data_IF_444001092755
#
_entry.id   IF_444001092755
#
_cell.length_a   1.000
_cell.length_b   1.000
_cell.length_c   1.000
_cell.angle_alpha   90.00
_cell.angle_beta   90.00
_cell.angle_gamma   90.00
#
_symmetry.space_group_name_H-M   'P 1'
#
loop_
_entity.id
_entity.type
_entity.pdbx_description
1 polymer ?
#
# COMPACT_ATOMS: atom_id res chain seq x y z
N UNK A 1 -17.93 -28.00 -1.10
CA UNK A 1 -18.24 -26.37 -0.86
C UNK A 1 -17.00 -26.02 -2.07
N UNK A 2 -17.26 -24.94 -3.26
CA UNK A 2 -16.04 -24.48 -3.74
C UNK A 2 -15.27 -23.13 -3.19
N UNK A 3 -14.49 -23.36 -2.89
CA UNK A 3 -13.86 -22.33 -2.06
C UNK A 3 -12.75 -21.33 -4.02
N UNK A 4 -13.88 -20.61 -4.10
CA UNK A 4 -14.00 -19.53 -5.06
C UNK A 4 -12.41 -18.50 -3.96
N UNK A 5 -11.46 -18.93 -4.66
CA UNK A 5 -10.42 -17.80 -4.54
C UNK A 5 -10.88 -16.55 -5.19
N UNK A 6 -10.85 -15.55 -4.36
CA UNK A 6 -10.50 -14.25 -4.62
C UNK A 6 -9.44 -13.66 -5.64
N UNK A 7 -10.33 -12.86 -6.91
CA UNK A 7 -9.38 -12.46 -8.01
C UNK A 7 -8.73 -10.89 -7.52
N UNK A 8 -9.67 -10.26 -7.32
CA UNK A 8 -9.79 -8.97 -7.08
C UNK A 8 -9.35 -8.41 -5.80
N UNK A 9 -8.53 -7.36 -5.31
CA UNK A 9 -8.49 -6.39 -4.26
C UNK A 9 -9.75 -6.01 -3.91
N UNK A 10 -11.05 -5.79 -5.17
CA UNK A 10 -12.31 -5.37 -4.53
C UNK A 10 -13.04 -6.35 -4.13
N UNK A 11 -13.22 -7.30 -4.89
CA UNK A 11 -13.85 -8.89 -3.73
C UNK A 11 -13.37 -8.77 -2.89
N UNK A 12 -12.22 -8.60 -2.20
CA UNK A 12 -11.61 -8.98 -0.84
C UNK A 12 -12.00 -7.86 0.26
N UNK A 13 -12.42 -6.76 -0.38
CA UNK A 13 -12.55 -5.40 0.62
C UNK A 13 -14.12 -5.96 0.38
N UNK A 14 -15.17 -6.11 -0.54
CA UNK A 14 -16.28 -6.73 -0.59
C UNK A 14 -16.81 -7.61 -0.11
N UNK A 15 -15.84 -8.70 0.28
CA UNK A 15 -16.11 -9.87 1.21
C UNK A 15 -16.36 -9.46 3.09
N UNK A 16 -15.20 -8.36 3.33
CA UNK A 16 -15.22 -8.28 4.77
C UNK A 16 -16.40 -7.05 5.09
N UNK A 17 -16.69 -6.16 3.93
CA UNK A 17 -17.70 -4.89 4.04
C UNK A 17 -18.82 -5.37 4.49
N UNK A 18 -19.21 -6.28 3.01
CA UNK A 18 -20.50 -6.69 3.19
C UNK A 18 -21.43 -7.09 4.40
N UNK A 19 -20.81 -8.05 5.05
CA UNK A 19 -21.67 -8.34 6.49
C UNK A 19 -21.54 -7.25 7.21
N UNK A 20 -20.47 -6.11 7.78
CA UNK A 20 -21.06 -5.29 8.31
C UNK A 20 -21.73 -3.78 7.81
N UNK A 21 -21.89 -3.81 6.32
CA UNK A 21 -22.66 -3.04 6.04
C UNK A 21 -24.26 -3.20 5.68
N UNK A 22 -24.36 -4.78 6.26
CA UNK A 22 -25.60 -5.56 5.95
C UNK A 22 -26.04 -5.62 7.83
N UNK A 23 -24.74 -4.94 8.91
CA UNK A 23 -25.15 -5.23 10.33
C UNK A 23 -25.39 -6.56 10.72
N UNK A 24 -24.61 -7.59 10.07
CA UNK A 24 -24.79 -8.74 10.32
C UNK A 24 -23.59 -9.41 11.41
N UNK A 25 -22.77 -8.46 11.40
CA UNK A 25 -21.47 -8.24 11.89
C UNK A 25 -21.05 -6.88 12.52
N UNK A 26 -20.44 -7.18 13.83
CA UNK A 26 -19.87 -5.98 14.52
C UNK A 26 -18.44 -5.79 13.82
N UNK A 27 -17.86 -4.62 13.33
CA UNK A 27 -16.64 -4.02 13.17
C UNK A 27 -15.71 -5.11 14.17
N UNK A 28 -15.62 -4.63 15.37
CA UNK A 28 -14.85 -5.43 16.58
C UNK A 28 -14.19 -6.66 16.07
N UNK A 29 -15.54 -7.74 15.87
CA UNK A 29 -15.81 -8.76 15.72
C UNK A 29 -15.20 -9.41 14.04
N UNK A 30 -15.13 -8.74 13.23
CA UNK A 30 -14.73 -8.56 12.22
C UNK A 30 -12.99 -8.54 12.08
N UNK A 31 -12.99 -7.48 12.57
CA UNK A 31 -11.23 -6.77 13.06
C UNK A 31 -10.53 -7.57 14.14
N UNK A 32 -10.63 -8.32 14.11
CA UNK A 32 -10.34 -9.69 15.38
C UNK A 32 -9.92 -11.30 14.04
N UNK A 33 -10.53 -11.11 13.07
CA UNK A 33 -10.53 -12.02 12.13
C UNK A 33 -9.55 -11.52 10.65
N UNK A 34 -10.14 -10.63 10.35
CA UNK A 34 -9.53 -9.69 9.12
C UNK A 34 -7.70 -9.58 8.96
N UNK A 35 -7.38 -9.94 8.07
CA UNK A 35 -5.88 -9.99 7.76
C UNK A 35 -5.50 -8.72 7.88
N UNK A 36 -6.20 -7.70 7.42
CA UNK A 36 -6.01 -5.68 7.82
C UNK A 36 -6.37 -5.25 9.12
N UNK A 37 -5.53 -4.31 9.40
CA UNK A 37 -6.11 -3.35 10.68
C UNK A 37 -7.48 -2.68 10.77
N UNK A 38 -8.24 -2.46 11.75
CA UNK A 38 -8.74 -2.09 12.40
C UNK A 38 -9.56 -1.19 11.43
N UNK A 39 -8.89 0.22 11.44
CA UNK A 39 -8.66 1.61 10.79
C UNK A 39 -8.66 1.16 9.18
N UNK A 40 -8.67 0.17 8.46
CA UNK A 40 -8.53 -0.50 6.70
C UNK A 40 -10.07 -0.41 6.78
N UNK A 41 -10.81 -1.03 7.62
CA UNK A 41 -11.91 -1.96 7.58
C UNK A 41 -12.91 -0.28 8.02
N UNK A 42 -12.68 0.23 8.79
CA UNK A 42 -13.60 1.48 9.36
C UNK A 42 -13.86 2.53 7.79
N UNK A 43 -12.26 2.40 6.95
CA UNK A 43 -12.35 3.37 5.73
C UNK A 43 -13.01 2.79 5.11
N UNK A 44 -13.00 1.00 4.67
CA UNK A 44 -13.55 0.47 3.51
C UNK A 44 -14.94 0.56 3.82
N UNK A 45 -15.65 0.43 5.20
CA UNK A 45 -16.89 0.88 5.10
C UNK A 45 -17.87 2.15 5.10
N UNK A 46 -16.79 3.29 5.53
CA UNK A 46 -17.27 4.51 5.10
C UNK A 46 -16.95 5.15 3.51
N UNK A 47 -16.31 4.44 2.88
CA UNK A 47 -16.12 4.79 1.31
C UNK A 47 -16.70 3.62 0.53
N UNK A 48 -17.61 2.87 1.30
CA UNK A 48 -18.78 1.95 0.80
C UNK A 48 -19.89 2.77 1.12
N UNK A 49 -20.23 2.92 2.30
CA UNK A 49 -21.31 4.01 2.56
C UNK A 49 -21.23 5.17 1.33
N UNK A 50 -20.29 5.81 1.39
CA UNK A 50 -20.44 7.38 0.76
C UNK A 50 -20.55 7.18 -1.19
N UNK A 51 -19.81 5.60 -1.65
CA UNK A 51 -19.82 5.24 -3.12
C UNK A 51 -20.82 4.16 -3.46
N UNK A 52 -20.90 3.61 -2.66
CA UNK A 52 -20.53 1.84 -3.17
C UNK A 52 -19.92 1.41 -3.22
N UNK A 53 -20.15 0.32 -4.31
CA UNK A 53 -18.84 -0.74 -4.80
C UNK A 53 -17.84 -0.02 -5.45
N UNK A 54 -17.91 0.80 -6.10
CA UNK A 54 -16.92 1.64 -6.52
C UNK A 54 -16.04 2.25 -5.34
N UNK A 55 -16.60 2.74 -4.75
CA UNK A 55 -15.71 3.37 -3.24
C UNK A 55 -14.56 2.12 -2.69
N UNK A 56 -14.82 0.73 -3.46
CA UNK A 56 -13.73 -0.09 -2.96
C UNK A 56 -12.73 -0.65 -3.98
N UNK A 57 -12.81 -0.01 -5.18
CA UNK A 57 -11.66 -0.32 -6.21
C UNK A 57 -10.60 0.16 -6.07
N UNK A 58 -9.03 -0.21 -6.11
CA UNK A 58 -7.92 0.34 -5.87
C UNK A 58 -7.60 1.62 -7.15
N UNK A 59 -7.81 2.46 -6.34
CA UNK A 59 -7.17 3.88 -7.26
C UNK A 59 -6.40 3.87 -8.49
N UNK A 60 -5.25 3.05 -7.67
CA UNK A 60 -3.82 2.62 -8.83
C UNK A 60 -3.82 1.15 -9.32
N UNK A 61 -3.90 0.99 -10.79
CA UNK A 61 -3.41 -0.60 -10.99
C UNK A 61 -1.86 -0.44 -11.62
N UNK A 62 -0.78 1.11 -11.48
CA UNK A 62 0.20 1.03 -11.41
C UNK A 62 0.74 0.26 -10.75
N UNK A 63 2.08 -0.19 -11.28
CA UNK A 63 3.20 -1.28 -10.62
C UNK A 63 3.69 -0.18 -9.56
N UNK A 64 3.93 -1.09 -8.41
CA UNK A 64 3.97 0.39 -6.83
C UNK A 64 6.04 0.52 -7.26
N UNK A 65 6.32 0.36 -8.09
CA UNK A 65 7.52 1.01 -8.84
C UNK A 65 7.91 2.11 -9.02
N UNK A 66 8.55 3.10 -8.31
CA UNK A 66 8.84 4.72 -9.07
C UNK A 66 9.58 4.04 -10.79
N UNK A 67 8.70 5.21 -11.61
CA UNK A 67 8.93 5.50 -12.87
C UNK A 67 10.50 5.97 -13.19
N UNK A 68 10.25 7.47 -11.74
CA UNK A 68 11.94 7.88 -11.98
C UNK A 68 12.71 7.60 -11.08
N UNK A 69 12.74 5.85 -10.65
CA UNK A 69 14.12 5.63 -9.79
C UNK A 69 15.52 5.33 -10.04
N UNK A 70 15.87 6.20 -9.02
CA UNK A 70 17.64 5.98 -9.56
C UNK A 70 17.81 4.81 -9.79
N UNK A 71 18.94 5.01 -10.69
CA UNK A 71 19.48 3.23 -11.22
C UNK A 71 20.38 2.84 -9.79
N UNK A 72 20.37 1.24 -9.69
CA UNK A 72 20.89 0.88 -8.47
C UNK A 72 22.04 0.93 -9.04
N UNK A 73 23.33 1.77 -9.35
CA UNK A 73 24.31 1.43 -9.23
C UNK A 73 24.94 2.87 -8.76
N UNK A 74 23.88 4.13 -8.82
CA UNK A 74 24.16 5.03 -8.51
C UNK A 74 23.79 5.39 -6.82
N UNK A 75 22.91 4.56 -6.16
CA UNK A 75 22.19 4.00 -5.28
C UNK A 75 23.49 3.40 -4.31
N UNK A 76 24.62 2.48 -4.82
CA UNK A 76 25.73 1.58 -4.22
C UNK A 76 26.53 2.35 -4.51
N UNK A 77 27.26 3.27 -5.22
CA UNK A 77 27.80 4.37 -5.21
C UNK A 77 27.69 5.58 -4.11
N UNK A 78 26.51 6.22 -4.04
CA UNK A 78 26.15 6.55 -3.25
C UNK A 78 26.45 6.02 -1.60
N UNK A 79 26.51 4.82 -1.44
CA UNK A 79 26.54 4.13 0.09
C UNK A 79 28.22 4.10 -0.49
N UNK A 80 28.83 3.67 -0.87
CA UNK A 80 30.01 3.37 -1.11
C UNK A 80 30.81 5.09 -0.47
N UNK A 81 30.36 6.00 -1.16
CA UNK A 81 30.64 7.66 -0.74
C UNK A 81 30.67 7.35 0.84
N UNK A 82 29.55 7.07 1.35
CA UNK A 82 28.67 7.55 2.52
C UNK A 82 29.41 6.49 3.45
N UNK A 83 30.11 5.48 3.21
CA UNK A 83 30.68 4.55 4.17
C UNK A 83 32.72 5.20 4.16
N UNK A 84 32.72 5.80 3.20
CA UNK A 84 34.08 6.33 2.65
C UNK A 84 34.65 7.09 3.57
N UNK A 85 33.50 7.86 3.39
CA UNK A 85 34.02 9.91 3.78
C UNK A 85 33.04 10.33 4.22
N UNK A 86 32.04 9.31 5.36
CA UNK A 86 31.10 10.18 6.04
C UNK A 86 30.32 11.76 5.97
N UNK A 87 30.57 11.94 4.52
CA UNK A 87 29.94 12.68 4.21
C UNK A 87 28.16 13.14 3.97
N UNK A 88 27.68 14.26 4.51
CA UNK A 88 26.77 14.76 4.42
C UNK A 88 26.07 14.49 3.10
N UNK A 89 24.87 14.07 3.00
CA UNK A 89 24.13 13.72 1.20
C UNK A 89 24.33 14.68 0.55
N UNK A 90 23.97 16.23 0.69
CA UNK A 90 24.16 17.27 -0.07
C UNK A 90 25.81 17.23 -0.65
N UNK A 91 26.83 16.88 -0.14
CA UNK A 91 28.17 16.99 -0.41
C UNK A 91 28.35 15.74 -1.57
N UNK A 92 27.53 14.42 -1.24
CA UNK A 92 27.69 13.63 -1.79
C UNK A 92 27.26 13.95 -3.45
N UNK A 93 25.68 14.65 -3.22
CA UNK A 93 25.78 14.91 -4.47
C UNK A 93 26.22 15.85 -5.24
N UNK A 94 26.43 17.01 -4.80
CA UNK A 94 27.77 17.88 -5.55
C UNK A 94 28.92 17.18 -5.77
N UNK A 95 29.46 16.23 -5.32
CA UNK A 95 30.49 15.15 -5.89
C UNK A 95 30.46 14.21 -6.74
N UNK A 96 29.09 13.39 -6.86
CA UNK A 96 28.41 13.03 -8.00
C UNK A 96 28.05 13.94 -9.13
N UNK A 97 27.63 15.50 -9.09
CA UNK A 97 27.48 16.15 -10.12
C UNK A 97 28.61 16.53 -10.73
N UNK A 98 29.73 16.53 -10.01
CA UNK A 98 31.72 16.81 -10.88
C UNK A 98 31.81 15.65 -11.41
N UNK A 99 31.84 14.66 -11.11
CA UNK A 99 31.93 13.17 -11.40
C UNK A 99 31.56 12.64 -13.00
#
# INVERSE_FOLDING_TARGET
MSIRMVKTIKEERLKWVLPIARKEVKLKDAAKVCPHGKRSMERWVALYKAKGEAGLEPKSTEPKTQKEETPIWIKERILEIRKKTKKCALKIHWQLEKE
#
